data_IF_369111504282
#
_entry.id   IF_369111504282
#
_cell.length_a   1.000
_cell.length_b   1.000
_cell.length_c   1.000
_cell.angle_alpha   90.00
_cell.angle_beta   90.00
_cell.angle_gamma   90.00
#
_symmetry.space_group_name_H-M   'P 1'
#
loop_
_entity.id
_entity.type
_entity.pdbx_description
1 polymer ?
#
# COMPACT_ATOMS: atom_id res chain seq x y z
N UNK A 1 -15.69 19.26 6.88
CA UNK A 1 -15.10 17.76 7.33
C UNK A 1 -13.85 17.28 5.91
N UNK A 2 -13.02 17.03 5.88
CA UNK A 2 -11.75 16.61 5.10
C UNK A 2 -12.08 15.27 5.01
N UNK A 3 -12.06 14.61 3.97
CA UNK A 3 -12.13 13.91 3.77
C UNK A 3 -10.36 13.34 3.12
N UNK A 4 -9.96 11.90 3.64
CA UNK A 4 -8.52 11.48 3.45
C UNK A 4 -8.83 10.55 2.04
N UNK A 5 -8.04 11.15 1.06
CA UNK A 5 -7.73 10.58 0.09
C UNK A 5 -7.15 9.00 0.06
N UNK A 6 -8.13 8.13 -0.67
CA UNK A 6 -7.43 6.84 -0.63
C UNK A 6 -6.73 6.44 -1.88
N UNK A 7 -5.70 5.90 -2.24
CA UNK A 7 -5.14 5.29 -3.22
C UNK A 7 -5.54 4.25 -3.04
N UNK A 8 -6.45 4.00 -4.50
CA UNK A 8 -6.73 2.97 -5.25
C UNK A 8 -6.25 2.02 -6.59
N UNK A 9 -5.53 1.10 -6.63
CA UNK A 9 -5.00 0.65 -7.50
C UNK A 9 -5.83 0.49 -8.86
N UNK A 10 -5.39 0.56 -9.90
CA UNK A 10 -6.55 -0.01 -11.38
C UNK A 10 -5.62 -1.59 -11.80
N UNK A 11 -6.34 -2.42 -12.27
CA UNK A 11 -6.01 -3.64 -12.58
C UNK A 11 -4.72 -3.42 -14.11
N UNK A 12 -4.11 -3.94 -13.99
CA UNK A 12 -2.92 -3.75 -14.70
C UNK A 12 -2.09 -2.65 -14.99
N UNK A 13 -1.87 -1.30 -14.18
CA UNK A 13 -1.89 -0.29 -14.56
C UNK A 13 -0.75 -0.47 -13.42
N UNK A 14 0.58 0.27 -13.60
CA UNK A 14 1.39 0.35 -12.58
C UNK A 14 1.25 1.89 -11.79
N UNK A 15 1.12 2.14 -10.25
CA UNK A 15 1.24 3.27 -9.88
C UNK A 15 2.47 4.00 -9.48
N UNK A 16 3.03 5.14 -9.64
CA UNK A 16 4.46 5.79 -8.73
C UNK A 16 3.33 6.00 -7.66
N UNK A 17 4.79 5.87 -6.10
CA UNK A 17 3.92 5.82 -5.48
C UNK A 17 5.63 6.62 -4.39
N UNK A 18 5.05 7.38 -3.53
CA UNK A 18 6.26 7.65 -2.48
C UNK A 18 5.56 8.09 -1.36
N UNK A 19 5.90 7.06 -0.18
CA UNK A 19 5.66 6.68 1.08
C UNK A 19 6.27 7.37 2.37
N UNK A 20 5.99 8.36 2.86
CA UNK A 20 6.41 9.36 3.85
C UNK A 20 6.08 8.54 5.13
N UNK A 21 5.34 7.75 5.91
CA UNK A 21 5.35 7.36 6.91
C UNK A 21 4.54 5.94 6.54
N UNK A 22 4.44 5.03 7.42
CA UNK A 22 3.11 3.97 8.03
C UNK A 22 3.01 3.62 9.38
N UNK A 23 2.14 3.31 9.38
CA UNK A 23 1.79 2.46 10.31
C UNK A 23 0.70 0.88 10.21
N UNK A 24 0.93 0.18 11.63
CA UNK A 24 -0.21 -1.12 11.05
C UNK A 24 -1.85 -0.94 11.94
N UNK A 25 -2.42 -1.01 11.46
CA UNK A 25 -3.55 -0.76 12.20
C UNK A 25 -3.83 -2.46 12.17
N UNK A 26 -5.04 -3.06 13.78
CA UNK A 26 -5.70 -4.26 13.47
C UNK A 26 -6.87 -3.65 13.51
N UNK A 27 -8.04 -4.31 12.31
CA UNK A 27 -9.26 -4.03 12.43
C UNK A 27 -10.12 -5.06 12.53
N UNK A 28 -11.15 -5.89 13.24
CA UNK A 28 -12.29 -6.46 12.50
C UNK A 28 -13.05 -5.80 11.65
N UNK A 29 -12.71 -7.29 11.05
CA UNK A 29 -13.85 -7.86 9.30
C UNK A 29 -13.95 -8.86 9.57
N UNK A 30 -15.28 -8.93 8.94
CA UNK A 30 -15.90 -9.94 9.01
C UNK A 30 -15.67 -11.05 7.66
N UNK A 31 -15.42 -12.21 8.16
CA UNK A 31 -14.99 -13.12 7.24
C UNK A 31 -16.26 -13.06 6.56
N UNK A 32 -15.76 -13.76 4.97
CA UNK A 32 -16.88 -13.76 4.14
C UNK A 32 -17.48 -14.94 3.79
N UNK A 33 -16.74 -16.19 4.46
CA UNK A 33 -17.14 -17.73 4.13
C UNK A 33 -17.89 -17.78 5.21
N UNK A 34 -17.32 -17.20 6.68
CA UNK A 34 -18.53 -17.86 7.94
C UNK A 34 -19.07 -16.91 8.40
N UNK A 35 -18.84 -15.56 8.18
CA UNK A 35 -19.26 -14.66 8.58
C UNK A 35 -18.88 -14.25 10.26
N UNK A 36 -17.51 -14.71 10.49
CA UNK A 36 -17.74 -14.17 11.56
C UNK A 36 -16.45 -13.31 11.99
N UNK A 37 -16.50 -13.04 12.83
CA UNK A 37 -15.86 -11.54 12.91
C UNK A 37 -14.10 -11.72 13.38
N UNK A 38 -12.93 -11.74 12.35
CA UNK A 38 -11.59 -11.70 12.61
C UNK A 38 -10.98 -10.34 12.94
N UNK A 39 -9.82 -10.48 13.28
CA UNK A 39 -8.74 -9.59 13.91
C UNK A 39 -8.23 -9.47 12.27
N UNK A 40 -7.94 -8.61 11.47
CA UNK A 40 -6.34 -8.44 10.48
C UNK A 40 -5.63 -7.18 10.81
N UNK A 41 -4.44 -7.50 10.46
CA UNK A 41 -3.72 -6.40 10.16
C UNK A 41 -3.87 -5.85 9.13
N UNK A 42 -3.42 -4.69 9.15
CA UNK A 42 -3.98 -3.36 7.84
C UNK A 42 -2.70 -2.64 7.66
N UNK A 43 -1.71 -2.49 6.97
CA UNK A 43 -0.72 -1.91 6.55
C UNK A 43 -0.68 -0.61 6.01
N UNK A 44 -1.06 0.82 6.71
CA UNK A 44 -1.35 1.72 5.99
C UNK A 44 0.27 2.73 5.84
N UNK A 45 0.28 3.13 4.58
CA UNK A 45 1.04 4.39 3.93
C UNK A 45 0.46 5.76 4.42
N UNK A 46 1.42 6.41 4.44
CA UNK A 46 1.13 7.71 3.95
C UNK A 46 1.85 8.04 2.49
N UNK A 47 0.78 8.55 1.48
CA UNK A 47 1.83 8.88 -0.02
C UNK A 47 1.48 10.55 -0.05
N UNK A 48 2.87 10.76 -0.54
CA UNK A 48 3.07 12.51 -0.56
C UNK A 48 3.12 12.75 -1.79
N UNK A 49 3.12 11.66 -2.73
CA UNK A 49 3.22 11.60 -4.41
C UNK A 49 2.59 10.46 -5.08
N UNK A 50 2.06 10.67 -6.00
CA UNK A 50 1.20 9.66 -6.88
C UNK A 50 1.39 9.91 -8.03
N UNK A 51 2.40 9.55 -8.70
CA UNK A 51 2.35 9.23 -10.36
C UNK A 51 2.95 10.66 -10.60
N UNK A 52 3.77 11.58 -9.83
CA UNK A 52 4.62 12.38 -9.70
C UNK A 52 3.87 13.77 -9.77
N UNK A 53 2.61 13.45 -9.09
CA UNK A 53 2.36 14.57 -8.55
C UNK A 53 2.27 14.88 -7.01
N UNK A 54 1.72 16.09 -6.09
CA UNK A 54 1.92 15.91 -5.06
C UNK A 54 0.04 15.40 -4.69
N UNK A 55 0.31 14.93 -3.61
CA UNK A 55 -1.24 14.52 -2.79
C UNK A 55 -0.90 14.29 -1.70
N UNK A 56 -1.82 14.21 -0.87
CA UNK A 56 -2.00 13.79 1.00
C UNK A 56 -2.78 12.62 0.70
N UNK A 57 -2.75 11.52 0.69
CA UNK A 57 -3.30 10.68 0.27
C UNK A 57 -2.51 8.54 1.48
N UNK A 58 -3.68 7.90 1.14
CA UNK A 58 -3.14 7.15 2.08
C UNK A 58 -3.19 5.46 1.16
N UNK A 59 -2.42 4.95 1.34
CA UNK A 59 -2.28 3.50 0.47
C UNK A 59 -2.62 2.16 1.54
N UNK A 60 -3.50 1.59 1.89
CA UNK A 60 -3.50 0.71 3.11
C UNK A 60 -3.70 -0.50 2.06
N UNK A 61 -3.31 -1.89 2.52
CA UNK A 61 -3.48 -3.05 2.18
C UNK A 61 -3.30 -4.44 3.16
N UNK A 62 -4.56 -5.17 3.10
CA UNK A 62 -4.22 -6.15 4.24
C UNK A 62 -3.85 -7.87 3.60
N UNK A 63 -3.21 -7.29 2.40
CA UNK A 63 -2.60 -8.39 1.73
C UNK A 63 -1.42 -8.91 1.82
N UNK A 64 -1.17 -10.43 2.65
CA UNK A 64 0.40 -10.70 3.45
C UNK A 64 0.86 -10.60 2.32
N UNK A 65 0.82 -10.93 0.89
CA UNK A 65 1.88 -11.16 0.08
C UNK A 65 2.84 -9.75 -0.37
N UNK A 66 2.06 -8.68 -0.75
CA UNK A 66 2.31 -7.23 -0.75
C UNK A 66 2.88 -6.82 0.65
N UNK A 67 2.52 -7.02 1.99
CA UNK A 67 3.56 -6.29 3.35
C UNK A 67 4.66 -7.24 2.92
N UNK A 68 4.32 -8.00 3.01
CA UNK A 68 5.81 -9.10 2.71
C UNK A 68 7.12 -8.28 1.87
N UNK A 69 6.57 -7.79 1.01
CA UNK A 69 7.46 -7.25 0.06
C UNK A 69 8.04 -5.67 0.38
N UNK A 70 7.57 -5.29 1.57
CA UNK A 70 7.82 -4.23 2.26
C UNK A 70 8.75 -4.42 3.62
N UNK A 71 8.52 -5.43 3.99
CA UNK A 71 9.14 -5.95 5.45
C UNK A 71 10.16 -4.96 5.65
N UNK A 72 11.36 -5.75 4.78
CA UNK A 72 12.28 -5.12 4.88
C UNK A 72 12.89 -3.54 4.90
N UNK A 73 11.47 -2.83 4.48
CA UNK A 73 11.98 -1.47 4.56
C UNK A 73 11.29 -0.81 5.72
N UNK A 74 10.28 -1.72 5.95
CA UNK A 74 9.66 -0.94 7.55
C UNK A 74 10.42 -0.76 8.61
N UNK A 75 10.87 -1.34 9.08
CA UNK A 75 11.82 -1.17 10.23
C UNK A 75 12.86 0.09 10.75
N UNK A 76 13.05 0.75 9.56
CA UNK A 76 13.83 1.65 9.28
C UNK A 76 13.57 2.93 8.37
N UNK A 77 12.17 2.74 8.23
CA UNK A 77 11.82 3.66 7.01
C UNK A 77 12.26 3.74 5.67
N UNK A 78 13.21 3.26 5.27
CA UNK A 78 13.88 3.08 3.95
C UNK A 78 13.18 3.26 2.93
N UNK A 79 11.70 2.94 2.54
CA UNK A 79 11.32 3.09 1.68
C UNK A 79 10.95 4.46 1.18
N UNK A 80 11.52 5.27 2.09
CA UNK A 80 11.51 6.66 1.70
C UNK A 80 12.07 7.21 0.61
N UNK A 81 13.52 6.38 1.16
CA UNK A 81 14.64 6.69 -0.28
C UNK A 81 13.57 6.54 -1.33
N UNK A 82 13.06 5.30 -1.89
CA UNK A 82 12.69 5.27 -3.17
C UNK A 82 10.77 5.32 -3.24
N UNK A 83 11.12 5.71 -4.86
CA UNK A 83 9.88 5.43 -5.29
C UNK A 83 9.43 4.04 -5.56
N UNK A 84 8.52 4.20 -5.38
CA UNK A 84 7.92 2.65 -5.04
C UNK A 84 6.83 2.35 -6.45
N UNK A 85 6.66 1.55 -7.28
CA UNK A 85 5.74 1.01 -8.35
C UNK A 85 5.30 -0.16 -8.53
N UNK A 86 3.93 -0.36 -7.97
CA UNK A 86 2.82 -0.88 -7.63
C UNK A 86 2.15 -1.69 -8.88
N UNK A 87 2.35 -2.62 -9.27
CA UNK A 87 0.74 -3.28 -10.21
C UNK A 87 0.31 -4.13 -9.49
N UNK A 88 -1.05 -4.07 -9.50
CA UNK A 88 -1.68 -5.04 -9.41
C UNK A 88 -2.62 -5.71 -10.29
N UNK A 89 -2.61 -7.29 -10.53
CA UNK A 89 -3.42 -7.72 -11.76
C UNK A 89 -3.72 -8.88 -10.70
N UNK A 90 -5.30 -9.35 -11.56
CA UNK A 90 -6.13 -10.21 -11.20
C UNK A 90 -7.41 -9.84 -10.21
N UNK A 91 -7.66 -10.84 -9.91
CA UNK A 91 -9.39 -10.83 -8.89
C UNK A 91 -8.70 -11.72 -8.03
N UNK A 92 -9.50 -11.15 -6.82
CA UNK A 92 -9.81 -12.42 -5.77
C UNK A 92 -8.84 -13.14 -5.47
N UNK A 93 -8.75 -14.60 -5.31
CA UNK A 93 -7.19 -14.95 -4.79
C UNK A 93 -6.13 -15.01 -5.94
N UNK A 94 -6.57 -14.89 -6.86
CA UNK A 94 -5.41 -15.21 -7.67
C UNK A 94 -4.83 -13.46 -8.12
N UNK A 95 -5.15 -12.83 -7.10
CA UNK A 95 -4.76 -11.38 -7.07
C UNK A 95 -3.22 -10.95 -7.04
N UNK A 96 -2.59 -10.58 -8.06
CA UNK A 96 -0.98 -10.60 -8.04
C UNK A 96 -0.09 -9.28 -7.89
N UNK A 97 0.49 -8.57 -7.08
CA UNK A 97 1.40 -7.38 -6.72
C UNK A 97 2.84 -7.77 -7.47
N UNK A 98 3.03 -6.58 -8.24
CA UNK A 98 4.61 -6.55 -8.62
C UNK A 98 5.29 -5.18 -8.00
N UNK A 99 6.18 -5.22 -7.21
CA UNK A 99 6.70 -4.06 -6.49
C UNK A 99 7.85 -3.45 -6.94
N UNK A 100 8.30 -2.16 -7.66
CA UNK A 100 9.73 -1.90 -7.87
C UNK A 100 9.95 -0.86 -7.03
N UNK A 101 10.96 -1.15 -6.69
CA UNK A 101 11.78 -0.03 -5.98
C UNK A 101 12.80 0.62 -6.93
N UNK A 102 12.45 2.05 -6.75
CA UNK A 102 13.49 2.80 -7.83
C UNK A 102 14.44 3.61 -6.77
N UNK A 103 15.19 4.31 -6.81
CA UNK A 103 15.94 5.01 -5.65
C UNK A 103 15.58 6.34 -6.01
N UNK A 104 14.91 6.94 -4.82
CA UNK A 104 14.50 8.29 -5.10
C UNK A 104 15.33 9.60 -5.15
N UNK A 105 15.88 9.95 -6.17
CA UNK A 105 16.91 11.16 -6.39
C UNK A 105 16.22 12.67 -6.05
N UNK A 106 16.20 13.56 -4.31
CA UNK A 106 15.54 14.62 -4.20
C UNK A 106 16.62 15.65 -4.57
N UNK A 107 15.87 16.53 -5.96
CA UNK A 107 17.12 17.67 -6.14
C UNK A 107 16.38 18.72 -5.33
#
# INVERSE_FOLDING_TARGET
>A
MVLQNIVMLEDGKPARLHFTDHTVEKRTINDPNTGRPGIRNVLVFNVDRLDGRAVDARYSTMAEKLAAQFETYLSDKSYRNYEIIITQTGEGFQRRWSVQFIPFVSR
#
